data_IF_806660836482
#
_entry.id   IF_806660836482
#
_cell.length_a   1.000
_cell.length_b   1.000
_cell.length_c   1.000
_cell.angle_alpha   90.00
_cell.angle_beta   90.00
_cell.angle_gamma   90.00
#
_symmetry.space_group_name_H-M   'P 1'
#
loop_
_entity.id
_entity.type
_entity.pdbx_description
1 polymer ?
#
# COMPACT_ATOMS: atom_id res chain seq x y z
N UNK A 1 -3.76 -9.61 0.41
CA UNK A 1 -5.06 -8.59 -0.68
C UNK A 1 -3.56 -7.79 -0.72
N UNK A 2 -2.42 -7.01 0.08
CA UNK A 2 -1.76 -5.71 -0.80
C UNK A 2 -0.62 -6.11 -1.60
N UNK A 3 -0.51 -7.43 -2.19
CA UNK A 3 0.35 -7.94 -3.44
C UNK A 3 -0.10 -7.30 -4.63
N UNK A 4 -1.71 -7.19 -4.63
CA UNK A 4 -2.35 -6.56 -5.85
C UNK A 4 -2.18 -5.53 -6.86
N UNK A 5 -2.14 -4.79 -5.14
CA UNK A 5 -1.55 -3.17 -5.80
C UNK A 5 0.24 -3.39 -5.95
N UNK A 6 1.14 -4.37 -5.57
CA UNK A 6 2.05 -4.10 -5.62
C UNK A 6 2.16 -4.59 -7.58
N UNK A 7 1.36 -5.89 -7.69
CA UNK A 7 1.52 -6.43 -8.89
C UNK A 7 1.05 -5.20 -10.20
N UNK A 8 -0.26 -4.65 -9.52
CA UNK A 8 -0.63 -3.58 -10.44
C UNK A 8 0.33 -2.52 -10.99
N UNK A 9 1.14 -1.82 -10.33
CA UNK A 9 2.47 -1.05 -9.96
C UNK A 9 3.53 -1.13 -11.28
N UNK A 10 3.55 -2.66 -10.84
CA UNK A 10 4.73 -3.51 -11.28
C UNK A 10 4.05 -3.41 -13.00
N UNK A 11 2.83 -4.16 -13.28
CA UNK A 11 2.37 -4.01 -14.12
C UNK A 11 2.42 -2.82 -14.92
N UNK A 12 1.76 -1.80 -14.98
CA UNK A 12 1.90 -0.26 -15.27
C UNK A 12 3.35 -0.06 -15.97
N UNK A 13 4.26 -0.17 -15.00
CA UNK A 13 5.49 -0.12 -15.45
C UNK A 13 6.41 -0.73 -16.36
N UNK A 14 5.88 -1.79 -16.44
CA UNK A 14 6.00 -3.05 -17.41
C UNK A 14 5.48 -2.64 -18.75
N UNK A 15 4.18 -1.81 -18.90
CA UNK A 15 3.47 -1.07 -19.99
C UNK A 15 4.29 -0.21 -20.45
N UNK A 16 4.47 0.76 -19.25
CA UNK A 16 5.28 2.03 -19.97
C UNK A 16 6.48 1.46 -20.44
N UNK A 17 7.90 0.71 -20.28
CA UNK A 17 8.54 0.20 -20.67
C UNK A 17 8.32 -0.62 -22.14
N UNK A 18 7.37 -1.30 -22.38
CA UNK A 18 6.77 -1.91 -23.82
C UNK A 18 6.91 -0.89 -24.72
N UNK A 19 6.63 0.34 -24.23
CA UNK A 19 6.38 1.74 -25.12
C UNK A 19 7.54 2.06 -25.05
N UNK A 20 8.64 2.25 -24.72
CA UNK A 20 9.73 2.87 -24.88
C UNK A 20 9.74 3.71 -24.10
N UNK A 21 8.56 4.17 -22.91
CA UNK A 21 8.63 4.93 -22.03
C UNK A 21 8.18 6.40 -22.80
N UNK A 22 7.41 6.19 -24.27
CA UNK A 22 7.03 7.38 -25.06
C UNK A 22 5.09 7.32 -24.23
N UNK A 23 5.65 8.36 -23.46
CA UNK A 23 3.80 8.80 -22.48
C UNK A 23 2.73 8.73 -23.60
N UNK A 24 3.04 9.28 -25.07
CA UNK A 24 1.97 9.19 -25.79
C UNK A 24 1.00 7.97 -26.21
N UNK A 25 2.07 7.25 -26.28
CA UNK A 25 1.62 5.69 -26.59
C UNK A 25 1.01 4.74 -25.28
N UNK A 26 1.04 5.12 -23.76
CA UNK A 26 0.98 4.24 -22.94
C UNK A 26 -0.39 5.00 -21.87
N UNK A 27 -0.25 6.31 -21.64
CA UNK A 27 -0.70 6.91 -20.95
C UNK A 27 -2.38 6.69 -21.25
N UNK A 28 -3.03 6.69 -22.24
CA UNK A 28 -4.37 6.10 -22.60
C UNK A 28 -4.78 4.71 -22.32
N UNK A 29 -3.58 3.76 -22.06
CA UNK A 29 -3.50 2.13 -21.50
C UNK A 29 -3.73 2.93 -20.01
N UNK A 30 -2.92 2.95 -19.41
CA UNK A 30 -3.08 3.45 -18.25
C UNK A 30 -4.23 3.94 -17.76
N UNK A 31 -4.64 4.99 -18.06
CA UNK A 31 -6.26 5.41 -17.50
C UNK A 31 -7.02 4.36 -17.71
N UNK A 32 -7.01 3.89 -18.59
CA UNK A 32 -8.52 2.69 -18.69
C UNK A 32 -7.98 1.33 -17.70
N UNK A 33 -6.88 0.91 -17.61
CA UNK A 33 -6.25 -0.06 -16.84
C UNK A 33 -6.92 1.13 -14.95
N UNK A 34 -6.84 2.16 -15.09
CA UNK A 34 -6.85 3.17 -13.35
C UNK A 34 -8.50 3.20 -13.54
N UNK A 35 -9.44 3.64 -14.38
CA UNK A 35 -10.78 3.40 -14.25
C UNK A 35 -11.09 2.09 -14.16
N UNK A 36 -10.99 1.11 -14.85
CA UNK A 36 -11.63 -0.12 -14.38
C UNK A 36 -11.05 -0.61 -12.97
N UNK A 37 -9.59 -0.63 -12.64
CA UNK A 37 -8.97 -0.93 -11.59
C UNK A 37 -10.04 -0.04 -10.32
N UNK A 38 -10.30 1.12 -10.25
CA UNK A 38 -11.27 1.40 -9.34
C UNK A 38 -12.19 1.60 -9.11
N UNK A 39 -12.94 1.19 -10.33
CA UNK A 39 -14.57 0.53 -10.69
C UNK A 39 -14.56 -0.14 -9.59
N UNK A 40 -13.70 -1.67 -10.00
CA UNK A 40 -13.92 -3.12 -9.46
C UNK A 40 -13.65 -3.23 -8.05
N UNK A 41 -12.43 -2.14 -7.70
CA UNK A 41 -11.77 -2.15 -6.55
C UNK A 41 -11.74 -1.02 -5.79
N UNK A 42 -12.46 -1.36 -5.12
CA UNK A 42 -12.82 0.19 -3.82
C UNK A 42 -10.88 0.22 -2.88
N UNK A 43 -10.58 1.52 -3.49
CA UNK A 43 -9.54 1.47 -3.40
C UNK A 43 -8.94 1.45 -2.09
N UNK A 44 -9.47 1.98 -0.91
CA UNK A 44 -9.08 2.23 0.39
C UNK A 44 -8.77 1.16 1.06
N UNK A 45 -10.01 0.10 1.13
CA UNK A 45 -9.15 -1.31 1.97
C UNK A 45 -8.10 -1.77 1.65
N UNK A 46 -8.26 -2.27 -0.03
CA UNK A 46 -6.93 -2.87 -0.78
C UNK A 46 -5.64 -2.50 -0.79
N UNK A 47 -5.94 -0.79 -0.58
CA UNK A 47 -4.44 -0.06 -0.50
C UNK A 47 -3.48 -0.49 1.11
N UNK A 48 -4.55 0.21 1.90
CA UNK A 48 -5.08 -0.23 3.48
C UNK A 48 -3.58 -1.53 3.74
N UNK A 49 -3.67 -3.07 2.89
CA UNK A 49 -3.52 -4.01 2.89
C UNK A 49 -2.28 -4.35 2.65
N UNK A 50 -1.77 -3.06 2.00
CA UNK A 50 -0.36 -2.94 1.72
C UNK A 50 0.35 -3.06 2.38
N UNK A 51 -0.07 -1.18 3.13
CA UNK A 51 1.17 -0.91 4.89
C UNK A 51 1.22 -1.71 5.58
N UNK A 52 -0.08 -2.36 5.62
CA UNK A 52 -0.43 -3.41 7.10
C UNK A 52 0.47 -4.48 6.67
N UNK A 53 0.89 -4.76 5.62
CA UNK A 53 1.70 -5.71 5.53
C UNK A 53 3.17 -5.52 5.15
N UNK A 54 3.57 -6.10 6.70
CA UNK A 54 5.62 -5.65 7.17
C UNK A 54 6.37 -5.57 6.20
N UNK A 55 6.04 -7.35 5.21
CA UNK A 55 7.05 -7.83 4.14
C UNK A 55 6.94 -6.32 3.17
N UNK A 56 5.70 -6.16 2.44
CA UNK A 56 5.76 -5.19 1.50
C UNK A 56 5.45 -3.79 2.08
N UNK A 57 5.44 -3.65 3.01
CA UNK A 57 5.56 -2.79 3.49
C UNK A 57 7.18 -1.69 3.70
N UNK A 58 8.13 -2.62 4.74
CA UNK A 58 9.78 -2.13 4.88
C UNK A 58 10.14 -2.59 3.83
N UNK A 59 9.82 -3.54 2.74
CA UNK A 59 10.65 -4.33 1.12
C UNK A 59 9.95 -2.96 0.25
N UNK A 60 9.84 -2.56 0.27
CA UNK A 60 8.74 -1.80 -1.03
C UNK A 60 9.18 -1.21 -2.00
N UNK A 61 8.97 -1.69 -2.97
CA UNK A 61 9.95 -0.86 -4.52
C UNK A 61 9.40 -0.08 -4.69
N UNK A 62 8.09 0.70 -4.37
CA UNK A 62 7.31 1.59 -4.96
C UNK A 62 7.86 3.29 -4.36
N UNK A 63 7.81 4.36 -5.41
CA UNK A 63 8.28 5.47 -4.71
C UNK A 63 7.62 6.11 -3.49
N UNK A 64 8.34 7.00 -2.75
CA UNK A 64 7.88 7.60 -1.72
C UNK A 64 6.35 8.25 -1.76
N UNK A 65 5.64 8.50 -2.84
CA UNK A 65 4.64 9.53 -3.18
C UNK A 65 3.69 8.70 -3.15
N UNK A 66 3.90 7.20 -3.63
CA UNK A 66 3.16 6.49 -3.95
C UNK A 66 2.29 5.93 -2.74
N UNK A 67 3.49 5.76 -1.64
CA UNK A 67 2.94 5.15 -0.37
C UNK A 67 2.52 5.97 0.04
N UNK A 68 2.96 7.28 0.34
CA UNK A 68 2.48 8.41 0.87
C UNK A 68 0.42 8.53 0.62
N UNK A 69 0.00 7.86 -0.41
CA UNK A 69 -1.17 8.25 -1.51
C UNK A 69 -1.72 6.90 -0.77
N UNK A 70 -1.25 5.74 -0.56
CA UNK A 70 -1.55 4.94 0.18
C UNK A 70 -1.90 4.93 1.59
N UNK A 71 -0.97 5.99 2.51
CA UNK A 71 -1.53 6.44 4.01
C UNK A 71 -2.31 7.37 4.01
N UNK A 72 -2.70 8.22 3.00
CA UNK A 72 -3.95 9.18 2.87
C UNK A 72 -4.84 7.85 3.01
N UNK A 73 -5.28 7.00 2.01
CA UNK A 73 -5.96 5.66 1.99
C UNK A 73 -6.38 4.62 2.92
N UNK A 74 -5.58 5.08 3.92
CA UNK A 74 -5.11 4.03 5.23
C UNK A 74 -6.16 5.29 6.17
N UNK A 75 -6.04 6.37 6.35
CA UNK A 75 -6.41 7.61 7.24
C UNK A 75 -8.11 7.91 6.60
N UNK A 76 -8.42 7.93 5.46
CA UNK A 76 -9.61 7.96 5.09
C UNK A 76 -10.22 6.68 5.50
N UNK A 77 -9.88 5.23 5.33
CA UNK A 77 -10.50 4.83 6.01
C UNK A 77 -10.70 4.50 7.43
N UNK A 78 -9.90 4.61 8.12
CA UNK A 78 -10.27 5.02 9.81
C UNK A 78 -11.10 5.51 9.88
N UNK A 79 -11.04 7.12 9.17
CA UNK A 79 -12.04 8.10 9.66
C UNK A 79 -13.59 7.31 8.94
N UNK A 80 -13.20 6.55 8.39
CA UNK A 80 -14.77 5.95 7.75
C UNK A 80 -15.58 4.87 8.43
N UNK A 81 -14.75 4.01 9.01
CA UNK A 81 -15.02 2.72 10.11
C UNK A 81 -15.24 3.12 11.05
N UNK A 82 -14.47 3.84 11.77
CA UNK A 82 -14.45 3.38 13.02
C UNK A 82 -14.68 5.56 13.25
N UNK A 83 -16.01 5.25 14.09
CA UNK A 83 -16.67 6.42 14.66
C UNK A 83 -16.04 6.99 16.00
N UNK A 84 -15.62 6.35 16.47
CA UNK A 84 -14.76 6.72 18.32
C UNK A 84 -13.77 7.39 18.01
N UNK A 85 -13.51 8.69 17.88
CA UNK A 85 -12.31 9.42 18.16
C UNK A 85 -11.48 8.94 19.19
N UNK A 86 -11.47 8.68 20.58
CA UNK A 86 -10.42 7.75 21.07
C UNK A 86 -9.99 6.44 20.78
N UNK A 87 -10.50 5.71 19.55
CA UNK A 87 -9.82 4.81 18.94
C UNK A 87 -9.06 5.32 18.04
N UNK A 88 -9.57 6.73 17.17
CA UNK A 88 -8.79 6.78 16.23
C UNK A 88 -7.43 7.41 16.37
N UNK A 89 -7.41 7.89 18.16
CA UNK A 89 -5.80 8.60 17.99
C UNK A 89 -4.91 7.52 18.61
N UNK A 90 -5.79 5.76 19.01
CA UNK A 90 -5.14 4.93 19.56
C UNK A 90 -4.23 4.40 18.59
N UNK A 91 -4.97 4.52 17.25
CA UNK A 91 -4.80 3.56 16.12
C UNK A 91 -3.77 4.71 15.51
N UNK A 92 -3.92 6.22 15.46
CA UNK A 92 -2.15 7.00 15.23
C UNK A 92 -1.21 6.67 16.26
N UNK A 93 -1.61 5.93 17.19
CA UNK A 93 -0.28 5.94 17.71
C UNK A 93 0.40 4.90 17.76
N UNK A 94 -0.64 3.84 17.95
CA UNK A 94 -0.24 2.49 17.24
C UNK A 94 0.69 2.56 15.67
N UNK A 95 0.17 2.87 15.10
CA UNK A 95 0.63 3.28 13.96
C UNK A 95 2.21 4.01 13.50
N UNK A 96 2.46 4.69 14.26
CA UNK A 96 3.46 5.19 14.68
C UNK A 96 4.48 4.50 14.98
N UNK A 97 4.24 3.87 15.78
CA UNK A 97 5.11 2.88 16.36
C UNK A 97 5.31 1.65 15.72
N UNK A 98 4.33 1.25 14.50
CA UNK A 98 4.13 0.24 13.79
C UNK A 98 5.26 0.92 11.94
N UNK A 99 5.52 2.39 12.08
CA UNK A 99 5.85 3.27 10.53
C UNK A 99 7.69 2.54 11.37
N UNK A 100 7.89 3.26 12.86
CA UNK A 100 9.26 2.77 13.33
C UNK A 100 9.67 1.46 13.45
N UNK A 101 9.38 0.34 13.34
CA UNK A 101 9.77 -0.36 13.69
C UNK A 101 10.00 -0.59 15.11
N UNK A 102 9.23 0.00 16.04
CA UNK A 102 9.68 0.18 17.44
C UNK A 102 9.07 -0.78 18.40
N UNK A 103 9.92 -1.18 19.60
CA UNK A 103 9.59 -2.29 20.36
C UNK A 103 9.52 -4.04 19.82
N UNK A 104 8.82 -4.54 20.03
CA UNK A 104 8.50 -6.18 19.86
C UNK A 104 8.49 -6.09 17.82
N UNK A 105 8.21 -5.11 17.14
CA UNK A 105 8.26 -5.38 15.77
C UNK A 105 9.85 -4.97 14.97
N UNK A 106 10.10 -4.33 15.53
CA UNK A 106 11.90 -4.19 15.13
C UNK A 106 12.95 -5.07 15.96
N UNK A 107 12.51 -6.49 16.30
CA UNK A 107 13.65 -6.99 16.66
C UNK A 107 13.61 -8.08 15.65
N UNK A 108 14.85 -8.08 16.02
CA UNK A 108 15.21 -9.70 15.03
C UNK A 108 14.90 -10.42 14.52
N UNK A 109 14.08 -11.81 15.34
CA UNK A 109 12.94 -12.36 15.57
C UNK A 109 12.16 -11.61 14.17
N UNK A 110 11.02 -10.63 14.86
CA UNK A 110 9.96 -9.86 13.21
C UNK A 110 10.31 -9.68 12.68
N UNK A 111 11.24 -9.12 12.23
CA UNK A 111 12.55 -8.59 11.06
C UNK A 111 12.48 -9.95 10.45
N UNK A 112 13.02 -10.88 10.87
CA UNK A 112 13.32 -12.44 10.22
C UNK A 112 12.03 -13.10 9.43
N UNK A 113 11.11 -12.33 10.28
CA UNK A 113 9.95 -13.29 10.28
C UNK A 113 9.03 -12.71 9.27
N UNK A 114 9.18 -11.39 8.85
CA UNK A 114 8.43 -10.50 7.51
C UNK A 114 8.53 -11.12 6.22
N UNK A 115 9.87 -12.03 6.12
CA UNK A 115 9.34 -13.32 4.81
C UNK A 115 9.76 -14.60 4.95
N UNK A 116 8.86 -14.56 6.20
CA UNK A 116 9.01 -16.13 6.42
C UNK A 116 7.15 -17.06 6.80
N UNK A 117 6.55 -15.17 6.96
CA UNK A 117 5.36 -15.70 7.22
C UNK A 117 4.35 -15.37 6.88
N UNK A 118 3.37 -15.35 6.12
CA UNK A 118 2.38 -14.94 5.60
C UNK A 118 1.73 -14.41 5.92
N UNK A 119 1.06 -13.05 6.19
CA UNK A 119 -0.03 -12.62 6.47
C UNK A 119 -0.95 -13.58 6.05
N UNK A 120 -1.55 -13.97 7.37
CA UNK A 120 -3.15 -14.97 7.18
C UNK A 120 -3.86 -14.66 6.43
#
# INVERSE_FOLDING_TARGET
MGYMLEAMDKAKETIQRGFDGVSRHYVKVLEIIDLRWTDQFKRSLHSVGYILNLELYFKSTMSEEKIAKVWESYHTCVETMVPDFSTQDLLLAELAKYKSADGLLGSGQAVRARDTRSPG
#
